data_IF_932842520863
#
_entry.id   IF_932842520863
#
_cell.length_a   1.000
_cell.length_b   1.000
_cell.length_c   1.000
_cell.angle_alpha   90.00
_cell.angle_beta   90.00
_cell.angle_gamma   90.00
#
_symmetry.space_group_name_H-M   'P 1'
#
loop_
_entity.id
_entity.type
_entity.pdbx_description
1 polymer ?
#
# COMPACT_ATOMS: atom_id res chain seq x y z
N UNK A 1 -57.50 26.82 -61.40
CA UNK A 1 -57.05 25.37 -61.91
C UNK A 1 -55.44 25.69 -62.04
N UNK A 2 -54.77 26.22 -62.75
CA UNK A 2 -53.50 26.41 -62.47
C UNK A 2 -52.62 26.52 -61.20
N UNK A 3 -52.77 27.26 -60.19
CA UNK A 3 -52.60 27.00 -58.96
C UNK A 3 -52.56 25.64 -58.35
N UNK A 4 -53.90 24.90 -58.66
CA UNK A 4 -53.96 23.80 -58.11
C UNK A 4 -52.94 22.48 -58.72
N UNK A 5 -52.68 23.00 -59.61
CA UNK A 5 -51.33 22.05 -60.48
C UNK A 5 -50.11 22.01 -60.19
N UNK A 6 -49.90 23.37 -59.84
CA UNK A 6 -48.82 24.13 -58.91
C UNK A 6 -48.53 23.38 -57.86
N UNK A 7 -49.62 23.51 -57.14
CA UNK A 7 -49.37 22.73 -55.56
C UNK A 7 -49.34 21.16 -55.45
N UNK A 8 -49.67 20.12 -56.71
CA UNK A 8 -49.36 18.82 -56.69
C UNK A 8 -48.35 18.68 -57.49
N UNK A 9 -47.54 19.50 -58.18
CA UNK A 9 -46.52 19.36 -58.15
C UNK A 9 -45.52 19.33 -56.90
N UNK A 10 -45.21 20.45 -56.64
CA UNK A 10 -44.98 20.61 -55.60
C UNK A 10 -45.02 19.82 -54.08
N UNK A 11 -46.21 19.19 -53.79
CA UNK A 11 -46.19 18.09 -53.26
C UNK A 11 -45.47 16.62 -53.70
N UNK A 12 -45.14 16.37 -54.92
CA UNK A 12 -45.02 15.37 -55.20
C UNK A 12 -43.29 15.20 -55.82
N UNK A 13 -42.87 16.80 -55.50
CA UNK A 13 -41.44 16.82 -55.30
C UNK A 13 -41.00 16.74 -54.32
N UNK A 14 -41.54 16.98 -53.18
CA UNK A 14 -41.68 16.85 -51.85
C UNK A 14 -41.27 14.90 -51.70
N UNK A 15 -42.34 14.82 -51.80
CA UNK A 15 -42.61 13.24 -51.70
C UNK A 15 -41.36 12.51 -52.32
N UNK A 16 -40.52 12.76 -53.52
CA UNK A 16 -39.78 12.48 -54.06
C UNK A 16 -38.66 12.66 -53.43
N UNK A 17 -38.23 13.64 -53.15
CA UNK A 17 -37.08 14.40 -52.46
C UNK A 17 -37.11 12.98 -51.16
N UNK A 18 -38.16 13.26 -50.60
CA UNK A 18 -38.21 12.45 -48.76
C UNK A 18 -37.81 11.25 -49.52
N UNK A 19 -38.63 10.42 -50.39
CA UNK A 19 -38.43 8.88 -50.88
C UNK A 19 -37.10 8.74 -51.42
N UNK A 20 -36.26 9.77 -51.78
CA UNK A 20 -34.71 9.94 -52.24
C UNK A 20 -33.92 10.08 -50.95
N UNK A 21 -34.29 10.42 -50.11
CA UNK A 21 -33.83 10.47 -48.67
C UNK A 21 -34.02 8.60 -47.71
N UNK A 22 -35.03 8.50 -48.18
CA UNK A 22 -35.48 6.93 -47.75
C UNK A 22 -34.75 5.99 -48.42
N UNK A 23 -34.50 5.99 -50.06
CA UNK A 23 -33.39 5.62 -50.79
C UNK A 23 -31.92 5.53 -50.41
N UNK A 24 -31.10 6.95 -49.88
CA UNK A 24 -30.13 6.80 -49.32
C UNK A 24 -30.09 6.53 -48.00
N UNK A 25 -30.75 4.77 -47.89
CA UNK A 25 -30.25 3.91 -46.60
C UNK A 25 -29.00 4.36 -45.74
N UNK A 26 -28.96 5.14 -45.04
CA UNK A 26 -27.69 5.06 -43.82
C UNK A 26 -26.66 4.39 -44.23
N UNK A 27 -25.60 4.71 -44.91
CA UNK A 27 -24.15 3.91 -44.52
C UNK A 27 -23.99 4.03 -43.37
N UNK A 28 -24.40 2.88 -42.24
CA UNK A 28 -23.73 2.77 -41.07
C UNK A 28 -22.40 2.63 -41.28
N UNK A 29 -21.75 3.87 -40.84
CA UNK A 29 -20.28 3.31 -40.74
C UNK A 29 -20.14 2.71 -39.39
N UNK A 30 -19.85 1.44 -39.43
CA UNK A 30 -19.86 0.84 -38.45
C UNK A 30 -18.68 1.16 -37.33
N UNK A 31 -19.61 1.97 -36.53
CA UNK A 31 -18.82 2.39 -35.06
C UNK A 31 -17.69 1.37 -34.31
N UNK A 32 -16.24 1.60 -34.97
CA UNK A 32 -15.51 0.65 -34.56
C UNK A 32 -15.51 0.52 -32.85
N UNK A 33 -16.32 -0.28 -32.81
CA UNK A 33 -16.47 -0.33 -31.15
C UNK A 33 -14.72 -1.19 -30.29
N UNK A 34 -14.16 -0.18 -29.69
CA UNK A 34 -13.27 -0.84 -29.01
C UNK A 34 -13.90 -1.90 -28.20
N UNK A 35 -12.79 -2.76 -27.90
CA UNK A 35 -13.40 -3.86 -27.13
C UNK A 35 -11.94 -4.03 -26.00
N UNK A 36 -12.53 -3.69 -24.91
CA UNK A 36 -11.66 -3.73 -23.22
C UNK A 36 -11.39 -5.02 -22.79
N UNK A 37 -10.16 -5.34 -22.68
CA UNK A 37 -10.04 -6.71 -22.84
C UNK A 37 -8.75 -6.47 -20.94
N UNK A 38 -8.67 -6.96 -19.85
CA UNK A 38 -8.08 -6.85 -18.71
C UNK A 38 -7.56 -7.92 -18.32
N UNK A 39 -6.69 -8.30 -18.06
CA UNK A 39 -5.06 -9.43 -17.99
C UNK A 39 -4.40 -9.27 -16.91
N UNK A 40 -4.09 -10.35 -16.17
CA UNK A 40 -2.79 -10.15 -15.09
C UNK A 40 -1.80 -10.71 -15.72
N UNK A 41 -0.29 -9.75 -15.29
CA UNK A 41 0.94 -9.47 -15.92
C UNK A 41 1.72 -11.13 -15.57
N UNK A 42 1.98 -11.71 -16.11
CA UNK A 42 2.22 -12.99 -16.25
C UNK A 42 1.31 -14.64 -17.48
N UNK A 43 0.22 -13.24 -17.32
CA UNK A 43 -0.73 -14.55 -18.09
C UNK A 43 -1.11 -14.02 -19.66
N UNK A 44 -1.94 -15.00 -20.12
CA UNK A 44 -1.88 -14.64 -21.70
C UNK A 44 -2.94 -13.90 -21.85
N UNK A 45 -3.24 -13.49 -23.03
CA UNK A 45 -4.42 -13.32 -24.03
C UNK A 45 -4.47 -13.22 -24.99
N UNK A 46 -5.71 -13.63 -25.70
CA UNK A 46 -5.98 -13.35 -27.19
C UNK A 46 -7.07 -13.09 -27.72
N UNK A 47 -6.87 -11.98 -28.09
CA UNK A 47 -7.64 -11.18 -28.94
C UNK A 47 -8.41 -11.75 -30.30
N UNK A 48 -9.61 -12.01 -30.30
CA UNK A 48 -10.24 -12.86 -31.15
C UNK A 48 -10.76 -12.06 -32.51
N UNK A 49 -10.61 -12.44 -33.27
CA UNK A 49 -10.98 -11.34 -34.72
C UNK A 49 -12.10 -11.96 -34.74
N UNK A 50 -12.89 -13.55 -34.28
CA UNK A 50 -13.76 -13.32 -34.78
C UNK A 50 -14.40 -14.09 -35.77
N UNK A 51 -13.51 -14.40 -36.82
CA UNK A 51 -13.65 -15.16 -38.33
C UNK A 51 -13.40 -16.66 -38.07
N UNK A 52 -13.98 -17.20 -38.21
CA UNK A 52 -13.92 -18.90 -38.12
C UNK A 52 -12.97 -19.30 -38.75
N UNK A 53 -12.43 -18.77 -40.24
CA UNK A 53 -11.50 -19.60 -41.23
C UNK A 53 -11.36 -18.30 -42.02
N UNK A 54 -9.96 -18.07 -42.62
CA UNK A 54 -9.34 -16.88 -42.68
C UNK A 54 -9.41 -17.35 -44.68
N UNK A 55 -9.83 -16.71 -45.49
CA UNK A 55 -9.91 -16.85 -46.87
C UNK A 55 -8.50 -16.60 -47.70
N UNK A 56 -7.89 -17.80 -48.89
CA UNK A 56 -7.18 -17.27 -49.32
C UNK A 56 -6.59 -15.61 -49.83
N UNK A 57 -7.42 -15.32 -50.05
CA UNK A 57 -7.08 -13.31 -50.44
C UNK A 57 -7.36 -12.66 -49.29
N UNK A 58 -7.60 -13.32 -48.61
CA UNK A 58 -7.41 -12.18 -47.03
C UNK A 58 -6.01 -11.97 -46.70
N UNK A 59 -6.07 -10.92 -46.39
CA UNK A 59 -4.78 -10.20 -45.25
C UNK A 59 -4.97 -9.77 -44.24
N UNK A 60 -4.43 -10.10 -43.48
CA UNK A 60 -4.52 -9.67 -42.05
C UNK A 60 -3.63 -9.06 -41.60
N UNK A 61 -3.85 -7.63 -41.05
CA UNK A 61 -2.75 -6.98 -40.08
C UNK A 61 -2.88 -6.74 -38.64
N UNK A 62 -2.05 -6.80 -37.68
CA UNK A 62 -2.18 -6.68 -36.37
C UNK A 62 -1.03 -5.35 -36.64
N UNK A 63 -1.56 -4.16 -35.53
CA UNK A 63 -0.75 -2.63 -35.27
C UNK A 63 -1.12 -2.74 -33.71
N UNK A 64 0.18 -1.99 -33.35
CA UNK A 64 0.19 -1.58 -31.76
C UNK A 64 0.26 -0.32 -32.01
N UNK A 65 -0.20 -0.01 -30.63
CA UNK A 65 0.33 1.80 -30.34
C UNK A 65 -0.34 2.63 -31.10
N UNK A 66 -0.61 4.17 -30.53
CA UNK A 66 -0.93 5.21 -31.52
C UNK A 66 -0.70 5.23 -32.96
N UNK A 67 0.62 4.98 -33.07
CA UNK A 67 1.62 4.94 -34.16
C UNK A 67 1.31 3.84 -34.97
N UNK A 68 0.56 2.81 -34.72
CA UNK A 68 -0.25 1.77 -35.40
C UNK A 68 0.57 1.12 -36.30
N UNK A 69 2.03 0.85 -35.18
CA UNK A 69 3.01 -0.03 -35.84
C UNK A 69 2.48 -1.36 -36.09
N UNK A 70 3.31 -1.82 -37.14
CA UNK A 70 2.92 -3.15 -37.42
C UNK A 70 3.46 -4.55 -36.71
N UNK A 71 2.76 -5.16 -35.81
CA UNK A 71 3.42 -6.06 -34.71
C UNK A 71 3.30 -7.59 -36.36
N UNK A 72 2.41 -7.74 -36.73
CA UNK A 72 2.24 -9.04 -37.35
C UNK A 72 1.35 -9.15 -38.43
N UNK A 73 1.63 -9.85 -39.51
CA UNK A 73 1.03 -9.87 -40.88
C UNK A 73 1.07 -11.22 -41.40
N UNK A 74 -0.29 -11.45 -42.01
CA UNK A 74 -0.63 -12.52 -42.82
C UNK A 74 -1.39 -12.67 -44.21
N UNK A 75 -0.78 -13.16 -45.46
CA UNK A 75 -1.10 -12.81 -46.08
C UNK A 75 -1.10 -14.55 -46.97
N UNK A 76 -2.23 -15.24 -46.89
CA UNK A 76 -2.38 -16.74 -47.57
C UNK A 76 -1.62 -16.71 -49.25
N UNK A 77 -2.14 -15.51 -50.16
CA UNK A 77 -2.24 -15.59 -51.39
C UNK A 77 -0.69 -15.02 -51.47
N UNK A 78 -0.23 -14.30 -50.85
CA UNK A 78 1.28 -13.95 -50.52
C UNK A 78 2.24 -14.44 -50.39
N UNK A 79 1.73 -15.95 -49.49
CA UNK A 79 2.63 -16.81 -48.50
C UNK A 79 3.28 -16.14 -47.60
N UNK A 80 2.67 -14.64 -47.02
CA UNK A 80 4.19 -14.17 -46.43
C UNK A 80 3.00 -14.73 -44.52
N UNK A 81 4.00 -14.91 -43.72
CA UNK A 81 3.54 -14.55 -42.22
C UNK A 81 4.78 -14.45 -41.62
N UNK A 82 4.76 -13.06 -40.99
CA UNK A 82 5.61 -12.21 -40.69
C UNK A 82 5.26 -11.72 -39.34
N UNK A 83 5.98 -12.18 -38.45
CA UNK A 83 6.24 -11.09 -37.09
C UNK A 83 6.88 -10.01 -37.29
N UNK A 84 6.63 -8.87 -36.77
CA UNK A 84 7.73 -7.72 -36.64
C UNK A 84 8.12 -7.69 -35.49
N UNK A 85 8.39 -8.66 -34.48
CA UNK A 85 8.57 -8.46 -33.15
C UNK A 85 10.38 -8.14 -32.81
N UNK A 86 10.67 -8.72 -33.95
CA UNK A 86 12.12 -8.46 -33.84
C UNK A 86 12.62 -6.94 -33.78
N UNK A 87 11.87 -5.79 -34.21
CA UNK A 87 12.34 -4.83 -34.24
C UNK A 87 12.03 -4.18 -32.91
N UNK A 88 10.60 -4.53 -32.47
CA UNK A 88 10.65 -3.89 -30.92
C UNK A 88 10.41 -4.89 -29.52
N UNK A 89 11.80 -5.35 -29.06
CA UNK A 89 12.19 -6.68 -28.57
C UNK A 89 11.49 -6.54 -27.45
N UNK A 90 10.38 -5.90 -26.84
CA UNK A 90 9.13 -6.43 -26.24
C UNK A 90 8.34 -7.04 -26.76
N UNK A 91 7.89 -7.66 -27.96
CA UNK A 91 7.11 -8.47 -28.21
C UNK A 91 7.69 -9.62 -28.67
N UNK A 92 9.16 -9.69 -28.61
CA UNK A 92 10.17 -11.00 -28.75
C UNK A 92 9.19 -12.32 -28.37
N UNK A 93 9.30 -13.41 -28.82
CA UNK A 93 8.67 -14.77 -28.34
C UNK A 93 7.08 -14.52 -27.61
N UNK A 94 6.77 -13.51 -27.62
CA UNK A 94 5.43 -13.20 -26.73
C UNK A 94 4.32 -13.37 -27.90
N UNK A 95 4.56 -13.20 -29.04
CA UNK A 95 3.46 -12.93 -29.93
C UNK A 95 3.16 -14.49 -30.40
N UNK A 96 1.95 -15.36 -30.40
CA UNK A 96 1.22 -16.47 -31.16
C UNK A 96 0.13 -16.13 -32.03
N UNK A 97 0.37 -16.30 -33.22
CA UNK A 97 -0.65 -16.43 -34.04
C UNK A 97 -1.27 -17.85 -34.23
N UNK A 98 -2.64 -17.70 -34.44
CA UNK A 98 -3.49 -18.37 -34.71
C UNK A 98 -3.54 -18.50 -36.22
N UNK A 99 -3.23 -19.32 -37.46
CA UNK A 99 -3.17 -19.70 -38.66
C UNK A 99 -4.54 -20.07 -39.99
N UNK A 100 -5.48 -20.50 -38.49
CA UNK A 100 -6.24 -20.70 -39.34
C UNK A 100 -7.56 -19.64 -38.87
N UNK A 101 -7.56 -18.79 -37.54
CA UNK A 101 -8.82 -17.39 -37.10
C UNK A 101 -7.98 -16.26 -37.41
N UNK A 102 -6.43 -16.02 -37.47
CA UNK A 102 -6.11 -14.98 -37.49
C UNK A 102 -6.04 -14.29 -36.04
N UNK A 103 -6.14 -14.69 -35.08
CA UNK A 103 -6.01 -14.30 -33.61
C UNK A 103 -5.12 -14.10 -33.36
N UNK A 104 -5.00 -12.98 -32.10
CA UNK A 104 -3.99 -12.97 -31.96
C UNK A 104 -3.29 -12.98 -30.41
N UNK A 105 -2.24 -13.89 -30.11
CA UNK A 105 -1.96 -14.62 -28.37
C UNK A 105 -0.80 -13.81 -28.35
N UNK A 106 -1.19 -12.60 -27.00
CA UNK A 106 -0.03 -12.32 -25.95
C UNK A 106 0.05 -13.37 -24.94
N UNK A 107 1.61 -14.29 -24.59
CA UNK A 107 2.07 -14.45 -23.69
C UNK A 107 2.74 -13.96 -23.16
N UNK A 108 2.53 -14.28 -21.49
CA UNK A 108 3.61 -14.03 -20.53
C UNK A 108 3.61 -12.50 -20.63
N UNK A 109 2.10 -12.03 -20.71
CA UNK A 109 2.06 -10.13 -20.81
C UNK A 109 2.82 -9.79 -19.63
N UNK A 110 3.08 -8.26 -19.89
CA UNK A 110 3.62 -7.44 -18.74
C UNK A 110 2.97 -5.82 -18.86
N UNK A 111 3.16 -4.80 -17.92
CA UNK A 111 2.49 -3.55 -18.34
C UNK A 111 3.09 -2.59 -19.38
N UNK A 112 4.35 -3.11 -20.23
CA UNK A 112 4.91 -2.63 -21.51
C UNK A 112 3.63 -3.39 -22.44
N UNK A 113 3.33 -4.32 -22.81
CA UNK A 113 2.53 -4.72 -23.29
C UNK A 113 0.98 -3.91 -23.85
N UNK A 114 0.44 -3.20 -22.70
CA UNK A 114 -0.47 -2.38 -22.13
C UNK A 114 -1.15 -1.81 -23.61
N UNK A 115 -2.01 -1.20 -24.12
CA UNK A 115 -2.35 -0.27 -24.96
C UNK A 115 -3.23 -0.94 -26.19
N UNK A 116 -3.67 0.09 -27.45
CA UNK A 116 -4.32 0.25 -28.41
C UNK A 116 -3.57 -1.28 -29.43
N UNK A 117 -4.61 -2.49 -29.63
CA UNK A 117 -4.13 -3.28 -30.59
C UNK A 117 -5.19 -3.23 -31.66
N UNK A 118 -4.78 -2.79 -33.05
CA UNK A 118 -5.97 -2.72 -34.31
C UNK A 118 -5.74 -3.77 -35.02
N UNK A 119 -6.43 -4.60 -35.39
CA UNK A 119 -6.84 -5.29 -36.43
C UNK A 119 -7.74 -5.02 -37.37
N UNK A 120 -6.84 -5.16 -38.67
CA UNK A 120 -7.52 -4.70 -40.06
C UNK A 120 -7.25 -6.37 -40.86
N UNK A 121 -8.77 -6.63 -41.42
CA UNK A 121 -8.52 -7.73 -42.34
C UNK A 121 -9.50 -7.27 -43.59
N UNK A 122 -8.53 -6.74 -44.71
CA UNK A 122 -8.48 -6.88 -46.27
C UNK A 122 -8.83 -7.80 -46.90
N UNK A 123 -10.13 -8.43 -46.89
CA UNK A 123 -10.81 -9.32 -47.87
C UNK A 123 -11.91 -8.71 -48.92
N UNK A 124 -12.93 -9.50 -48.63
CA UNK A 124 -14.11 -8.79 -49.90
C UNK A 124 -15.14 -7.93 -49.24
N UNK A 125 -14.44 -7.01 -47.81
CA UNK A 125 -15.22 -6.21 -47.01
C UNK A 125 -14.08 -6.12 -46.18
N UNK A 126 -13.49 -4.75 -46.34
CA UNK A 126 -12.34 -4.22 -45.33
C UNK A 126 -13.42 -3.99 -43.35
N UNK A 127 -12.80 -5.02 -42.85
CA UNK A 127 -13.24 -5.09 -41.44
C UNK A 127 -11.87 -4.60 -40.79
N UNK A 128 -12.37 -3.91 -39.71
CA UNK A 128 -11.58 -3.03 -38.80
C UNK A 128 -12.02 -3.26 -37.03
N UNK A 129 -10.88 -3.48 -36.30
CA UNK A 129 -11.04 -3.63 -34.74
C UNK A 129 -10.46 -3.13 -33.82
N UNK A 130 -11.05 -2.77 -32.75
CA UNK A 130 -9.80 -2.06 -31.85
C UNK A 130 -10.04 -2.80 -30.40
N UNK A 131 -8.65 -3.23 -29.83
CA UNK A 131 -8.37 -3.78 -28.47
C UNK A 131 -7.90 -2.96 -27.76
N UNK A 132 -8.39 -2.78 -26.50
CA UNK A 132 -7.78 -1.70 -25.08
C UNK A 132 -7.31 -2.84 -24.30
N UNK A 133 -6.10 -2.83 -24.64
CA UNK A 133 -5.49 -4.38 -23.27
C UNK A 133 -4.78 -3.64 -22.09
N UNK A 134 -5.53 -3.90 -21.10
CA UNK A 134 -4.87 -3.05 -19.48
C UNK A 134 -4.34 -4.53 -19.16
N UNK A 135 -3.32 -4.34 -18.46
CA UNK A 135 -2.57 -5.06 -17.85
C UNK A 135 -2.20 -5.11 -16.40
N UNK A 136 -2.54 -5.95 -15.13
CA UNK A 136 -2.50 -5.28 -14.04
C UNK A 136 -1.49 -6.21 -12.86
N UNK A 137 -0.72 -5.93 -12.29
CA UNK A 137 0.02 -6.83 -11.67
C UNK A 137 -0.31 -7.29 -10.36
N UNK A 138 -0.10 -8.85 -9.74
CA UNK A 138 -0.19 -8.63 -8.59
C UNK A 138 -0.20 -8.15 -7.19
N UNK A 139 -1.55 -8.12 -6.49
CA UNK A 139 -1.36 -7.38 -5.64
C UNK A 139 -0.88 -7.89 -4.59
N UNK A 140 -0.24 -7.35 -3.75
CA UNK A 140 -0.05 -7.99 -2.23
C UNK A 140 -0.60 -7.59 -1.30
N UNK A 141 -0.48 -8.45 0.23
CA UNK A 141 -1.17 -8.53 0.56
C UNK A 141 -1.21 -7.04 2.00
N UNK A 142 -2.32 -6.06 1.95
CA UNK A 142 -2.03 -4.70 2.65
C UNK A 142 -1.96 -5.15 3.99
N UNK A 143 -0.86 -4.24 4.94
CA UNK A 143 -0.16 -4.64 6.31
C UNK A 143 -1.30 -3.68 7.31
N UNK A 144 -2.02 -4.11 7.91
CA UNK A 144 -2.33 -3.03 9.06
C UNK A 144 -1.50 -3.31 10.31
N UNK A 145 -1.13 -2.11 10.61
CA UNK A 145 -0.32 -1.99 11.43
C UNK A 145 -0.79 -0.14 12.98
N UNK A 146 -0.69 -0.65 13.97
CA UNK A 146 -1.44 0.77 14.70
C UNK A 146 0.19 1.83 14.77
N UNK A 147 -0.61 3.04 14.55
CA UNK A 147 -0.32 3.55 14.68
C UNK A 147 1.35 4.87 15.90
N UNK A 148 0.21 4.77 16.92
CA UNK A 148 1.36 5.20 18.72
C UNK A 148 0.57 4.48 19.70
N UNK A 149 1.20 3.99 20.48
CA UNK A 149 0.61 3.49 21.90
C UNK A 149 0.17 5.22 22.70
N UNK A 150 -0.97 5.98 22.55
CA UNK A 150 -1.44 7.09 23.51
C UNK A 150 -1.10 7.15 24.87
N UNK A 151 -0.21 6.85 26.15
CA UNK A 151 -0.11 6.72 27.27
C UNK A 151 -0.79 7.48 28.07
N UNK A 152 -1.68 7.84 28.16
CA UNK A 152 -2.56 8.69 28.53
C UNK A 152 -3.98 8.31 28.81
N UNK A 153 -4.25 7.81 30.36
CA UNK A 153 -5.45 7.56 30.75
C UNK A 153 -6.44 6.84 30.38
N UNK A 154 -6.19 4.99 30.94
CA UNK A 154 -7.04 4.53 31.22
C UNK A 154 -8.93 4.31 31.08
N UNK A 155 -9.23 5.10 30.21
CA UNK A 155 -10.70 5.33 30.14
C UNK A 155 -11.12 5.63 28.60
N UNK A 156 -9.92 5.62 27.51
CA UNK A 156 -10.14 5.63 26.09
C UNK A 156 -10.25 4.55 25.13
N UNK A 157 -11.45 4.44 24.56
CA UNK A 157 -11.55 2.59 24.22
C UNK A 157 -10.97 2.95 22.50
N UNK A 158 -10.12 3.82 22.12
CA UNK A 158 -10.11 4.35 20.83
C UNK A 158 -8.68 3.17 20.27
N UNK A 159 -8.93 2.86 19.42
CA UNK A 159 -7.57 2.38 18.88
C UNK A 159 -7.09 2.84 17.18
N UNK A 160 -5.95 3.69 17.36
CA UNK A 160 -5.63 4.19 15.77
C UNK A 160 -4.87 3.12 15.40
N UNK A 161 -5.30 2.33 14.04
CA UNK A 161 -4.78 1.79 13.06
C UNK A 161 -4.73 2.30 11.33
N UNK A 162 -3.44 1.82 10.63
CA UNK A 162 -3.43 2.39 9.47
C UNK A 162 -3.41 1.34 8.94
N UNK A 163 -3.71 0.85 7.54
CA UNK A 163 -3.71 0.07 6.62
C UNK A 163 -2.73 0.54 5.93
N UNK A 164 -1.61 0.11 5.25
CA UNK A 164 -0.56 0.82 3.85
C UNK A 164 0.08 -0.37 3.59
N UNK A 165 -0.01 -0.43 2.07
CA UNK A 165 0.76 -1.42 1.03
C UNK A 165 1.48 -0.05 0.30
N UNK A 166 2.87 -0.75 0.10
CA UNK A 166 3.93 0.18 -1.05
C UNK A 166 3.76 -0.53 -2.49
N UNK A 167 4.51 0.03 -3.06
CA UNK A 167 4.82 -0.22 -4.93
C UNK A 167 3.85 -1.15 -5.31
N UNK A 168 2.71 -0.08 -5.62
CA UNK A 168 1.26 -0.60 -5.93
C UNK A 168 1.21 0.87 -7.00
N UNK A 169 0.33 0.25 -7.86
CA UNK A 169 -0.29 1.27 -8.84
C UNK A 169 -1.82 0.77 -9.66
N UNK A 170 -2.54 1.92 -10.38
CA UNK A 170 -4.04 1.08 -10.77
C UNK A 170 -4.37 0.04 -9.52
N UNK A 171 -4.14 0.56 -8.71
CA UNK A 171 -5.06 0.01 -7.03
C UNK A 171 -6.31 0.93 -6.77
N UNK A 172 -7.24 0.47 -5.77
CA UNK A 172 -7.71 1.15 -4.27
C UNK A 172 -7.82 0.47 -3.11
N UNK A 173 -7.29 1.42 -2.44
CA UNK A 173 -7.22 0.76 -1.20
C UNK A 173 -8.37 1.15 -0.31
N UNK A 174 -9.11 0.60 0.76
CA UNK A 174 -10.42 0.54 1.16
C UNK A 174 -10.52 -0.44 2.74
N UNK A 175 -10.93 0.72 3.68
CA UNK A 175 -11.59 0.03 4.93
C UNK A 175 -12.81 -0.78 4.85
N UNK A 176 -13.19 -1.07 5.39
CA UNK A 176 -14.41 -2.20 5.41
C UNK A 176 -14.93 -2.13 6.69
N UNK A 177 -15.96 -2.09 7.67
CA UNK A 177 -16.76 -2.58 8.57
C UNK A 177 -18.01 -3.61 8.41
N UNK A 178 -17.78 -4.84 8.37
CA UNK A 178 -18.71 -5.80 7.47
C UNK A 178 -18.40 -5.70 6.46
N UNK A 179 -19.83 -5.56 5.86
CA UNK A 179 -19.98 -4.87 4.24
C UNK A 179 -20.36 -3.94 4.08
N UNK A 180 -19.74 -2.52 5.29
CA UNK A 180 -19.68 -1.45 5.00
C UNK A 180 -18.86 -0.84 4.40
N UNK A 181 -18.64 -0.25 3.18
CA UNK A 181 -17.58 1.06 3.03
C UNK A 181 -17.01 1.69 3.67
N UNK A 182 -15.61 2.04 4.47
CA UNK A 182 -15.60 3.58 5.63
C UNK A 182 -14.97 4.61 4.98
N UNK A 183 -13.83 4.08 4.04
CA UNK A 183 -13.13 4.80 3.35
C UNK A 183 -12.31 4.28 2.33
N UNK A 184 -11.84 5.13 1.49
CA UNK A 184 -11.28 4.12 0.29
C UNK A 184 -10.52 6.00 -0.20
N UNK A 185 -9.57 5.05 -0.92
CA UNK A 185 -8.57 5.95 -1.95
C UNK A 185 -7.95 5.20 -3.31
N UNK A 186 -7.51 5.74 -4.42
CA UNK A 186 -7.30 5.26 -5.37
C UNK A 186 -6.65 5.56 -5.88
N UNK A 187 -5.58 4.82 -6.80
CA UNK A 187 -4.43 5.68 -7.08
C UNK A 187 -3.88 4.97 -8.53
N UNK A 188 -3.66 5.74 -9.32
CA UNK A 188 -3.42 5.57 -11.31
C UNK A 188 -2.02 5.34 -11.02
N UNK A 189 -0.90 5.83 -10.51
CA UNK A 189 -0.04 6.34 -10.66
C UNK A 189 0.85 5.09 -10.35
N UNK A 190 2.28 4.69 -11.21
CA UNK A 190 2.92 3.39 -10.48
C UNK A 190 3.91 3.89 -9.95
N UNK A 191 4.31 2.76 -8.86
CA UNK A 191 5.57 3.21 -7.35
C UNK A 191 4.78 4.15 -6.50
N UNK A 192 3.73 4.22 -5.75
CA UNK A 192 3.37 4.60 -4.53
C UNK A 192 3.11 3.86 -3.58
N UNK A 193 3.06 4.68 -2.75
CA UNK A 193 2.73 3.88 -1.30
C UNK A 193 1.31 4.25 -0.78
N UNK A 194 0.34 3.41 -0.54
CA UNK A 194 -0.65 3.82 0.06
C UNK A 194 -1.12 3.66 1.33
N UNK A 195 -1.77 4.69 2.15
CA UNK A 195 -1.40 4.61 3.64
C UNK A 195 -3.07 5.10 3.91
N UNK A 196 -4.14 4.29 4.46
CA UNK A 196 -5.33 4.73 5.05
C UNK A 196 -5.73 4.63 6.72
N UNK A 197 -5.92 6.12 7.77
CA UNK A 197 -5.71 5.72 8.61
C UNK A 197 -7.36 5.17 9.30
N UNK A 198 -7.58 4.86 10.55
CA UNK A 198 -8.83 4.41 11.00
C UNK A 198 -8.52 4.44 11.97
N UNK A 199 -9.60 4.70 13.24
CA UNK A 199 -9.89 5.07 14.66
C UNK A 199 -11.36 4.09 14.62
N UNK A 200 -10.27 3.05 15.67
CA UNK A 200 -12.06 1.86 16.11
C UNK A 200 -12.09 2.21 17.51
N UNK A 201 -13.27 2.54 17.90
CA UNK A 201 -13.77 2.38 19.54
C UNK A 201 -13.99 0.65 19.59
N UNK A 202 -13.61 -0.17 20.84
CA UNK A 202 -13.58 -1.27 20.88
C UNK A 202 -14.82 -1.53 21.11
N UNK A 203 -15.61 -2.58 20.34
CA UNK A 203 -16.75 -3.19 20.73
C UNK A 203 -17.03 -4.50 19.77
N UNK A 204 -17.11 -5.75 20.63
CA UNK A 204 -16.83 -6.99 20.74
C UNK A 204 -17.60 -7.45 19.10
N UNK A 205 -18.17 -6.70 18.26
CA UNK A 205 -19.35 -7.68 17.31
C UNK A 205 -18.49 -7.10 15.92
N UNK A 206 -17.77 -5.59 15.87
CA UNK A 206 -17.18 -4.92 14.40
C UNK A 206 -16.25 -5.38 13.98
N UNK A 207 -16.27 -6.83 13.08
CA UNK A 207 -14.99 -6.94 11.86
C UNK A 207 -14.38 -6.19 11.22
N UNK A 208 -13.59 -5.71 11.28
CA UNK A 208 -13.15 -4.65 10.22
C UNK A 208 -11.83 -5.64 9.30
N UNK A 209 -11.90 -5.11 8.05
CA UNK A 209 -11.16 -5.54 6.97
C UNK A 209 -10.69 -4.20 6.17
N UNK A 210 -9.20 -4.30 5.27
CA UNK A 210 -8.57 -3.88 4.74
C UNK A 210 -8.22 -4.18 3.49
N UNK A 211 -8.82 -3.55 2.46
CA UNK A 211 -9.10 -4.43 1.10
C UNK A 211 -8.20 -3.47 0.34
N UNK A 212 -6.98 -4.17 -0.36
CA UNK A 212 -6.85 -3.94 -1.71
C UNK A 212 -6.89 -4.58 -3.14
N UNK A 213 -7.92 -3.81 -4.14
CA UNK A 213 -8.64 -4.03 -5.64
C UNK A 213 -7.75 -3.43 -6.20
N UNK A 214 -7.89 -3.85 -7.38
CA UNK A 214 -7.57 -3.75 -8.77
C UNK A 214 -9.07 -4.46 -9.64
N UNK A 215 -9.02 -3.75 -10.56
CA UNK A 215 -10.10 -4.11 -11.71
C UNK A 215 -10.59 -5.82 -11.57
N UNK A 216 -9.60 -6.59 -11.80
CA UNK A 216 -9.25 -8.17 -12.09
C UNK A 216 -9.61 -8.71 -10.50
N UNK A 217 -8.53 -8.68 -9.29
CA UNK A 217 -8.72 -9.08 -8.17
C UNK A 217 -8.51 -8.58 -7.20
N UNK A 218 -8.82 -8.98 -5.70
CA UNK A 218 -8.76 -8.28 -4.41
C UNK A 218 -8.08 -9.03 -3.28
N UNK A 219 -7.54 -7.94 -2.62
CA UNK A 219 -6.72 -9.04 -1.68
C UNK A 219 -7.13 -7.89 -0.39
N UNK A 220 -7.10 -9.18 0.77
CA UNK A 220 -7.44 -8.78 2.19
C UNK A 220 -7.26 -9.04 3.21
N UNK A 221 -7.19 -8.20 4.50
CA UNK A 221 -6.36 -8.08 5.08
C UNK A 221 -7.56 -7.82 6.58
N UNK A 222 -7.80 -9.04 7.19
CA UNK A 222 -8.40 -8.63 8.46
C UNK A 222 -7.93 -8.53 9.18
N UNK A 223 -8.86 -7.33 10.16
CA UNK A 223 -7.82 -6.52 11.56
C UNK A 223 -8.62 -7.79 12.47
N UNK A 224 -7.46 -8.21 13.16
CA UNK A 224 -7.29 -8.80 14.79
C UNK A 224 -6.94 -8.30 16.02
N UNK A 225 -8.22 -7.69 16.06
CA UNK A 225 -8.32 -6.46 17.31
C UNK A 225 -7.90 -6.46 18.61
N UNK A 226 -7.77 -8.04 18.66
CA UNK A 226 -7.43 -8.43 19.81
C UNK A 226 -5.56 -8.79 20.46
N UNK A 227 -4.99 -8.67 19.38
CA UNK A 227 -3.15 -8.71 19.12
C UNK A 227 -3.07 -6.94 18.59
N UNK A 228 -4.04 -6.33 17.79
CA UNK A 228 -3.13 -4.95 17.53
C UNK A 228 -4.03 -3.97 18.35
N UNK A 229 -4.71 -4.43 19.23
CA UNK A 229 -5.03 -3.14 20.06
C UNK A 229 -5.28 -3.36 21.86
N UNK A 230 -4.22 -4.53 22.25
CA UNK A 230 -4.01 -4.71 23.71
C UNK A 230 -3.28 -3.48 24.12
N UNK A 231 -3.97 -3.45 25.29
CA UNK A 231 -3.17 -2.26 26.46
C UNK A 231 -1.89 -2.07 26.48
N UNK A 232 -1.10 -1.03 26.21
CA UNK A 232 0.52 -1.19 26.26
C UNK A 232 0.59 -1.43 27.66
N UNK A 233 1.84 -2.13 27.72
CA UNK A 233 2.57 -2.66 29.24
C UNK A 233 2.45 -1.62 29.85
N UNK A 234 2.35 -1.14 30.55
CA UNK A 234 2.60 0.54 31.73
C UNK A 234 3.86 0.73 32.12
N UNK A 235 5.06 1.13 31.20
CA UNK A 235 6.27 1.45 31.26
C UNK A 235 6.68 1.03 32.93
N UNK A 236 7.57 0.18 33.35
CA UNK A 236 7.60 0.01 34.92
C UNK A 236 8.35 1.39 35.78
N UNK A 237 8.59 2.34 34.73
CA UNK A 237 9.30 3.77 35.20
C UNK A 237 8.24 4.04 36.40
N UNK A 238 6.74 3.98 36.38
CA UNK A 238 6.16 4.90 37.31
C UNK A 238 5.90 3.96 38.87
N UNK A 239 6.31 2.32 38.69
CA UNK A 239 6.38 1.99 40.35
C UNK A 239 7.49 2.11 40.47
N UNK A 240 8.96 1.99 39.98
CA UNK A 240 10.13 2.52 39.77
C UNK A 240 9.93 4.22 40.67
N UNK A 241 9.73 4.53 40.08
CA UNK A 241 9.55 6.11 40.70
C UNK A 241 8.88 6.43 42.00
N UNK A 242 8.05 5.56 42.38
CA UNK A 242 7.12 5.54 43.57
C UNK A 242 8.19 4.88 44.69
N UNK A 243 9.05 3.78 44.30
CA UNK A 243 10.06 2.95 45.65
C UNK A 243 11.22 3.61 45.74
N UNK A 244 11.42 4.54 44.71
CA UNK A 244 12.68 5.58 44.87
C UNK A 244 12.20 6.47 46.16
N UNK A 245 11.21 7.15 45.73
CA UNK A 245 10.97 7.77 46.97
C UNK A 245 10.50 7.58 48.17
N UNK A 246 10.47 6.40 48.52
CA UNK A 246 9.93 5.83 49.89
C UNK A 246 11.44 6.00 50.75
N UNK A 247 11.99 4.74 50.03
CA UNK A 247 13.97 5.05 50.55
C UNK A 247 14.40 6.04 51.13
N UNK A 248 14.55 7.80 50.73
CA UNK A 248 15.23 8.34 51.08
C UNK A 248 14.36 8.84 52.62
N UNK A 249 12.94 8.38 52.77
CA UNK A 249 12.42 8.43 54.50
C UNK A 249 13.46 7.80 55.26
N UNK A 250 13.29 6.36 55.26
CA UNK A 250 13.68 5.94 56.11
C UNK A 250 15.77 6.19 56.85
N UNK A 251 16.17 6.89 55.70
CA UNK A 251 17.62 6.96 55.66
C UNK A 251 17.85 8.44 56.79
N UNK A 252 16.92 9.11 56.37
CA UNK A 252 16.92 10.24 57.21
C UNK A 252 16.60 10.61 58.24
N UNK A 253 15.84 9.50 58.63
CA UNK A 253 15.36 9.49 60.41
C UNK A 253 16.33 8.34 60.64
N UNK A 254 17.13 7.85 60.55
CA UNK A 254 18.44 7.00 61.15
C UNK A 254 19.34 7.86 61.32
N UNK A 255 19.94 8.68 60.63
CA UNK A 255 20.87 9.75 60.76
C UNK A 255 20.94 11.01 61.82
N UNK A 256 19.10 11.20 61.94
CA UNK A 256 18.66 12.18 62.85
C UNK A 256 19.10 11.40 64.22
N UNK A 257 18.70 10.33 65.08
CA UNK A 257 18.79 9.20 66.12
C UNK A 257 20.35 9.26 65.90
N UNK A 258 21.39 9.24 65.12
CA UNK A 258 23.00 8.76 65.37
C UNK A 258 22.90 10.74 65.88
N UNK A 259 23.30 11.47 65.35
CA UNK A 259 23.40 12.51 65.72
C UNK A 259 23.15 13.30 66.79
N UNK A 260 21.61 12.92 67.34
CA UNK A 260 21.11 12.70 68.66
C UNK A 260 21.81 11.84 70.05
N UNK A 261 22.04 10.94 69.35
CA UNK A 261 23.05 9.90 70.12
C UNK A 261 24.19 10.28 70.72
N UNK A 262 25.09 10.83 69.47
CA UNK A 262 26.50 11.53 69.56
C UNK A 262 26.56 13.08 70.08
N UNK A 263 25.50 13.41 70.19
CA UNK A 263 25.27 15.18 70.94
C UNK A 263 25.40 14.77 72.57
N UNK A 264 24.16 13.35 72.73
CA UNK A 264 23.87 13.40 74.05
C UNK A 264 25.40 12.44 75.11
N UNK A 265 26.25 11.88 74.10
CA UNK A 265 27.54 11.11 74.32
C UNK A 265 28.53 12.68 74.42
N UNK A 266 28.46 13.05 74.24
CA UNK A 266 29.23 14.64 73.91
C UNK A 266 28.96 15.61 75.24
N UNK A 267 27.45 15.48 75.42
CA UNK A 267 27.21 16.41 76.48
C UNK A 267 27.55 15.68 77.84
N UNK A 268 27.22 14.47 78.40
CA UNK A 268 28.25 13.19 78.99
C UNK A 268 29.67 13.63 79.38
N UNK A 269 30.02 13.06 77.98
CA UNK A 269 31.76 13.97 78.49
C UNK A 269 32.23 14.90 78.64
N UNK A 270 31.22 16.20 78.25
CA UNK A 270 31.42 17.26 79.05
C UNK A 270 30.90 17.80 80.40
N UNK A 271 30.13 16.67 80.95
CA UNK A 271 30.16 17.11 82.55
C UNK A 271 30.63 15.84 83.40
N UNK A 272 31.52 15.12 82.63
CA UNK A 272 32.45 14.36 83.54
C UNK A 272 34.11 14.78 83.56
N UNK A 273 33.84 16.32 83.97
CA UNK A 273 35.65 16.38 84.06
C UNK A 273 36.66 15.67 84.41
N UNK A 274 37.29 15.06 83.33
CA UNK A 274 38.55 14.56 83.90
C UNK A 274 39.71 15.43 82.52
N UNK A 275 40.09 16.51 82.36
CA UNK A 275 41.61 16.61 82.08
C UNK A 275 42.11 16.13 82.20
N UNK A 276 42.86 15.11 81.57
CA UNK A 276 44.51 14.44 81.39
C UNK A 276 44.68 14.81 80.36
N UNK A 277 46.20 15.47 80.10
CA UNK A 277 46.65 15.91 79.02
C UNK A 277 47.99 14.54 78.98
N UNK A 278 48.27 14.54 77.77
CA UNK A 278 48.82 13.59 76.75
C UNK A 278 49.87 14.54 75.98
N UNK A 279 51.37 15.21 76.63
CA UNK A 279 51.79 15.79 75.95
C UNK A 279 52.23 15.57 74.46
N UNK A 280 52.67 16.35 73.52
CA UNK A 280 53.57 16.34 73.03
C UNK A 280 54.17 18.01 72.31
N UNK A 281 55.21 17.98 72.60
CA UNK A 281 55.71 19.05 72.35
C UNK A 281 56.41 19.36 70.69
N UNK A 282 55.99 20.55 70.10
CA UNK A 282 56.15 20.67 69.06
C UNK A 282 57.72 21.32 68.72
N UNK A 283 58.41 20.37 67.73
CA UNK A 283 59.71 20.94 67.03
C UNK A 283 58.95 21.08 65.69
N UNK A 284 58.75 22.46 65.36
CA UNK A 284 59.00 22.84 63.97
C UNK A 284 60.56 22.00 63.39
N UNK A 285 60.54 21.97 62.13
CA UNK A 285 60.15 22.41 60.71
C UNK A 285 59.68 21.48 59.83
N UNK A 286 58.23 21.57 59.78
CA UNK A 286 57.24 21.76 58.84
C UNK A 286 56.98 20.43 57.76
N UNK A 287 55.99 20.35 57.38
CA UNK A 287 54.97 19.29 58.48
C UNK A 287 55.00 17.99 57.41
N UNK A 288 55.46 16.57 58.41
CA UNK A 288 55.46 15.26 57.60
C UNK A 288 55.01 14.59 59.42
N UNK A 289 53.53 13.62 58.53
CA UNK A 289 52.72 12.91 58.80
C UNK A 289 52.71 12.25 60.37
N UNK A 290 51.19 11.97 61.00
CA UNK A 290 51.09 10.61 61.23
C UNK A 290 49.72 10.37 61.50
N UNK A 291 49.75 8.71 61.00
CA UNK A 291 48.60 8.10 61.03
C UNK A 291 48.31 7.71 62.21
N UNK A 292 46.89 7.76 62.92
CA UNK A 292 46.40 6.55 63.98
C UNK A 292 45.82 5.59 63.54
N UNK A 293 46.31 4.74 63.37
CA UNK A 293 45.57 3.07 63.65
C UNK A 293 44.97 2.94 64.54
N UNK A 294 43.73 3.07 64.12
CA UNK A 294 42.36 2.57 65.04
C UNK A 294 42.19 1.33 64.63
N UNK A 295 42.02 0.58 65.60
CA UNK A 295 41.79 -0.95 65.49
C UNK A 295 40.89 -1.14 64.55
N UNK A 296 40.42 -1.71 63.02
CA UNK A 296 39.24 -2.49 62.94
C UNK A 296 38.53 -3.42 63.80
N UNK A 297 37.28 -2.75 64.06
CA UNK A 297 36.42 -3.92 63.62
C UNK A 297 36.26 -4.10 62.57
N UNK A 298 36.76 -5.69 62.48
CA UNK A 298 36.10 -6.22 61.71
C UNK A 298 34.56 -6.43 61.12
N UNK A 299 33.67 -5.86 60.75
CA UNK A 299 32.26 -6.22 60.42
C UNK A 299 32.04 -7.01 58.95
N UNK A 300 32.30 -8.23 59.12
CA UNK A 300 32.43 -9.53 57.78
C UNK A 300 31.09 -9.11 56.69
N UNK A 301 31.34 -8.67 55.61
CA UNK A 301 30.43 -8.29 54.50
C UNK A 301 30.45 -10.08 53.95
N UNK A 302 29.29 -10.64 54.03
CA UNK A 302 28.78 -12.02 53.35
C UNK A 302 28.45 -11.48 52.12
N UNK A 303 28.47 -11.99 50.75
CA UNK A 303 27.01 -11.79 49.70
C UNK A 303 26.31 -13.16 49.43
N UNK A 304 25.53 -13.01 49.83
CA UNK A 304 24.34 -13.59 48.53
C UNK A 304 22.92 -12.61 48.07
#
# INVERSE_FOLDING_TARGET
LFTEQLKKMFHMFILFSLCWWSLTGMFGAETNKIQSVSVMEGDSVTLQTGVTKIQYDDDILWKFGAEKSLIFKISNEKRIFSTFDVTDERFRDRLKLDHQTGSLTLKNISSEHAGLYELEINGAKLTSKTFSVSVYAHLPTPNITRDYCSSSSSSSSYCSLVCSVVNVGHVTLSWYKGNSLLSSISVSDLSISLSLPLEVEYQEKNSYSCVLNNPISNQTQHLNITELCQPCPVSLSYTVMIFQLLIPSAAGSLLIVVSVVICCICRKCRKTGQFKKVFFRAIYTKPVYFVPQCKFFHVAVFPL
#
